data_IF_622256142054
#
_entry.id   IF_622256142054
#
_cell.length_a   1.000
_cell.length_b   1.000
_cell.length_c   1.000
_cell.angle_alpha   90.00
_cell.angle_beta   90.00
_cell.angle_gamma   90.00
#
_symmetry.space_group_name_H-M   'P 1'
#
loop_
_entity.id
_entity.type
_entity.pdbx_description
1 polymer ?
#
# COMPACT_ATOMS: atom_id res chain seq x y z
N UNK A 1 6.04 0.66 -16.34
CA UNK A 1 5.61 0.39 -15.67
C UNK A 1 4.11 0.09 -14.83
N UNK A 2 4.42 -0.06 -13.34
CA UNK A 2 3.09 -0.96 -12.94
C UNK A 2 3.17 -0.28 -10.70
N UNK A 3 1.78 -0.12 -11.07
CA UNK A 3 1.51 0.26 -9.64
C UNK A 3 1.48 -1.16 -8.26
N UNK A 4 1.99 -1.38 -7.91
CA UNK A 4 2.11 -2.50 -6.64
C UNK A 4 0.93 -2.02 -5.39
N UNK A 5 0.11 -2.21 -5.11
CA UNK A 5 -0.25 -2.46 -3.56
C UNK A 5 0.10 -3.83 -2.66
N UNK A 6 1.01 -3.11 -1.52
CA UNK A 6 1.31 -3.94 -0.65
C UNK A 6 0.67 -4.03 0.84
N UNK A 7 1.51 -4.59 1.72
CA UNK A 7 0.45 -4.10 3.17
C UNK A 7 1.91 -4.96 3.89
N UNK A 8 1.64 -4.55 5.25
CA UNK A 8 2.68 -4.94 6.20
C UNK A 8 2.45 -6.23 7.06
N UNK A 9 2.60 -7.22 5.90
CA UNK A 9 2.23 -8.68 6.39
C UNK A 9 3.31 -9.07 5.42
N UNK A 10 4.57 -9.88 6.50
CA UNK A 10 5.78 -10.32 5.89
C UNK A 10 6.77 -9.39 6.25
N UNK A 11 7.34 -9.39 4.91
CA UNK A 11 8.49 -8.54 4.66
C UNK A 11 8.50 -7.78 3.02
N UNK A 12 7.97 -6.65 2.93
CA UNK A 12 8.08 -6.05 1.48
C UNK A 12 9.26 -5.42 0.79
N UNK A 13 10.10 -5.20 1.79
CA UNK A 13 11.39 -4.78 1.64
C UNK A 13 12.20 -6.15 0.63
N UNK A 14 11.77 -7.02 0.92
CA UNK A 14 12.92 -8.58 -0.30
C UNK A 14 12.00 -7.84 -1.59
N UNK A 15 11.40 -7.32 -1.87
CA UNK A 15 11.10 -6.63 -3.07
C UNK A 15 12.26 -5.52 -3.85
N UNK A 16 12.05 -4.66 -2.72
CA UNK A 16 12.91 -3.59 -3.13
C UNK A 16 14.48 -4.18 -3.60
N UNK A 17 14.98 -5.11 -2.36
CA UNK A 17 15.85 -6.46 -2.70
C UNK A 17 16.17 -6.83 -3.71
N UNK A 18 14.93 -7.74 -4.48
CA UNK A 18 15.07 -8.66 -5.68
C UNK A 18 15.13 -7.08 -6.60
N UNK A 19 14.63 -6.48 -6.54
CA UNK A 19 14.65 -5.44 -7.56
C UNK A 19 16.19 -5.10 -8.14
N UNK A 20 16.93 -4.40 -6.65
CA UNK A 20 18.14 -3.86 -6.97
C UNK A 20 19.44 -4.97 -7.04
N UNK A 21 19.11 -5.89 -6.80
CA UNK A 21 19.98 -7.20 -7.54
C UNK A 21 19.69 -8.09 -8.62
N UNK A 22 18.15 -7.70 -9.67
CA UNK A 22 18.33 -8.19 -10.83
C UNK A 22 18.42 -7.23 -11.86
N UNK A 23 17.85 -5.67 -11.35
CA UNK A 23 18.33 -4.69 -12.29
C UNK A 23 19.77 -4.38 -12.90
N UNK A 24 19.34 -4.36 -14.10
CA UNK A 24 20.43 -3.90 -14.58
C UNK A 24 21.76 -5.70 -15.22
N UNK A 25 21.06 -6.59 -14.47
CA UNK A 25 21.89 -7.92 -14.60
C UNK A 25 20.58 -9.06 -15.43
N UNK A 26 19.97 -8.42 -15.19
CA UNK A 26 18.53 -9.89 -15.66
C UNK A 26 17.29 -8.80 -16.51
N UNK A 27 17.30 -7.64 -15.63
CA UNK A 27 16.01 -6.69 -16.16
C UNK A 27 16.64 -5.65 -16.52
N UNK A 28 15.84 -5.20 -17.52
CA UNK A 28 16.42 -3.75 -17.22
C UNK A 28 16.44 -2.74 -16.41
N UNK A 29 17.07 -1.52 -16.02
CA UNK A 29 17.19 -0.63 -14.75
C UNK A 29 15.68 -0.11 -15.10
N UNK A 30 15.15 -0.04 -13.82
CA UNK A 30 13.77 0.88 -13.25
C UNK A 30 13.98 0.92 -11.70
N UNK A 31 13.06 2.40 -11.70
CA UNK A 31 13.09 2.71 -10.02
C UNK A 31 12.13 2.13 -9.04
N UNK A 32 12.09 2.47 -7.77
CA UNK A 32 10.95 1.99 -6.85
C UNK A 32 10.56 3.47 -6.40
N UNK A 33 9.42 3.55 -6.20
CA UNK A 33 8.85 4.48 -5.88
C UNK A 33 7.95 4.76 -5.12
N UNK A 34 8.02 4.88 -3.47
CA UNK A 34 7.38 4.35 -2.43
C UNK A 34 6.39 5.38 -1.49
N UNK A 35 5.06 5.29 -1.73
CA UNK A 35 4.17 5.88 -1.07
C UNK A 35 4.07 5.54 0.26
N UNK A 36 5.22 6.46 1.20
CA UNK A 36 5.05 5.67 3.00
C UNK A 36 4.25 7.25 3.67
N UNK A 37 3.32 6.54 5.37
CA UNK A 37 3.12 7.61 6.13
C UNK A 37 4.34 8.01 6.84
N UNK A 38 4.82 8.89 6.85
CA UNK A 38 6.11 9.56 7.63
C UNK A 38 5.30 9.97 9.36
N UNK A 39 4.17 10.35 9.49
CA UNK A 39 3.56 11.04 10.37
C UNK A 39 3.75 10.36 12.01
N UNK A 40 4.35 9.18 12.23
CA UNK A 40 4.74 8.92 13.47
C UNK A 40 5.80 8.20 13.76
N UNK A 41 7.15 9.05 13.14
CA UNK A 41 8.54 8.10 12.98
C UNK A 41 9.57 9.04 12.77
N UNK A 42 9.32 10.46 13.15
CA UNK A 42 10.27 11.28 12.69
C UNK A 42 10.89 11.42 12.91
N UNK A 43 11.74 10.60 14.10
CA UNK A 43 13.13 10.21 15.01
C UNK A 43 13.97 9.39 13.84
N UNK A 44 13.53 8.51 13.92
CA UNK A 44 13.10 6.82 12.97
C UNK A 44 13.80 7.40 11.44
N UNK A 45 12.83 8.50 10.57
CA UNK A 45 13.11 8.80 9.37
C UNK A 45 14.56 9.24 9.38
N UNK A 46 15.03 10.53 10.50
CA UNK A 46 16.42 10.97 10.38
C UNK A 46 17.40 10.02 10.37
N UNK A 47 17.34 8.84 11.31
CA UNK A 47 18.24 7.80 11.59
C UNK A 47 18.26 6.87 10.21
N UNK A 48 17.32 6.67 9.82
CA UNK A 48 17.31 5.68 8.18
C UNK A 48 18.02 6.72 7.49
N UNK A 49 17.46 7.98 7.48
CA UNK A 49 18.73 8.95 6.50
C UNK A 49 20.06 8.54 6.37
N UNK A 50 20.31 8.91 7.73
CA UNK A 50 21.64 9.53 8.36
C UNK A 50 22.70 7.80 8.08
N UNK A 51 22.03 6.98 8.33
CA UNK A 51 22.60 5.46 7.99
C UNK A 51 22.86 4.60 6.67
N UNK A 52 22.00 5.07 6.01
CA UNK A 52 21.58 4.95 4.59
C UNK A 52 20.84 6.27 3.55
N UNK A 53 21.66 7.14 2.84
CA UNK A 53 20.59 8.27 2.26
C UNK A 53 19.58 7.79 1.33
N UNK A 54 20.57 6.44 0.37
CA UNK A 54 19.60 5.81 -0.64
C UNK A 54 17.86 5.04 -0.02
N UNK A 55 18.08 5.30 1.08
CA UNK A 55 16.99 4.67 1.82
C UNK A 55 15.51 5.45 1.61
N UNK A 56 15.98 7.06 1.26
CA UNK A 56 15.08 7.52 1.60
C UNK A 56 14.94 8.00 0.18
N UNK A 57 15.49 7.44 -1.00
CA UNK A 57 14.91 7.99 -2.14
C UNK A 57 13.89 7.37 -2.62
N UNK A 58 13.18 8.58 -4.00
CA UNK A 58 12.07 7.99 -3.98
C UNK A 58 10.92 7.63 -2.94
N UNK A 59 10.97 7.94 -1.77
CA UNK A 59 9.54 8.05 -1.10
C UNK A 59 9.17 9.53 -0.97
N UNK A 60 7.92 9.23 -0.91
CA UNK A 60 6.36 10.31 -1.27
C UNK A 60 6.16 10.16 0.79
N UNK A 61 5.33 11.21 0.85
CA UNK A 61 4.77 11.20 1.94
C UNK A 61 3.15 10.63 1.71
N UNK A 62 2.46 10.44 2.03
CA UNK A 62 1.12 9.84 2.22
C UNK A 62 0.01 11.27 2.24
N UNK A 63 0.76 11.84 3.25
CA UNK A 63 0.15 13.30 3.89
C UNK A 63 0.26 14.18 2.68
N UNK A 64 1.28 13.97 2.30
CA UNK A 64 1.87 15.13 0.82
C UNK A 64 1.37 15.14 -0.48
N UNK A 65 0.36 14.10 -0.75
CA UNK A 65 0.12 14.02 -2.42
C UNK A 65 -0.26 15.05 -2.67
N UNK A 66 -0.28 15.42 -4.26
CA UNK A 66 -0.64 16.93 -4.45
C UNK A 66 -0.67 16.27 -5.98
N UNK A 67 -1.07 17.40 -6.97
CA UNK A 67 -1.52 16.91 -8.24
C UNK A 67 -0.31 16.94 -9.15
N UNK A 68 0.87 17.33 -8.71
CA UNK A 68 2.19 17.46 -8.98
C UNK A 68 2.76 15.86 -8.85
N UNK A 69 2.75 15.54 -7.53
CA UNK A 69 3.06 14.11 -7.17
C UNK A 69 2.36 13.41 -8.35
N UNK A 70 1.08 13.27 -8.50
CA UNK A 70 0.59 12.33 -9.21
C UNK A 70 1.35 12.47 -10.96
N UNK A 71 1.28 13.69 -11.33
CA UNK A 71 2.02 13.83 -12.37
C UNK A 71 3.82 13.21 -12.85
N UNK A 72 4.33 13.25 -11.35
CA UNK A 72 5.72 12.66 -11.74
C UNK A 72 5.48 11.39 -11.31
N UNK A 73 4.72 10.80 -10.22
CA UNK A 73 4.85 8.86 -10.37
C UNK A 73 3.81 8.56 -11.90
N UNK A 74 3.29 9.42 -12.66
CA UNK A 74 2.47 8.82 -13.57
C UNK A 74 3.98 8.87 -14.57
N UNK A 75 4.87 10.16 -14.72
CA UNK A 75 6.17 10.14 -15.62
C UNK A 75 7.19 8.91 -15.28
N UNK A 76 7.17 8.67 -14.42
CA UNK A 76 7.89 7.38 -13.89
C UNK A 76 7.32 6.03 -14.05
N UNK A 77 6.14 5.97 -14.29
CA UNK A 77 5.41 4.49 -14.38
C UNK A 77 5.65 4.47 -16.34
N UNK A 78 5.38 5.58 -16.53
CA UNK A 78 5.80 5.20 -17.93
C UNK A 78 7.36 5.34 -18.51
N UNK A 79 8.04 5.63 -17.85
CA UNK A 79 9.68 5.26 -18.19
C UNK A 79 10.16 3.73 -17.33
N UNK A 80 9.01 2.67 -17.13
CA UNK A 80 9.38 1.70 -16.69
C UNK A 80 9.19 1.28 -15.15
N UNK A 81 9.22 2.65 -14.38
CA UNK A 81 9.59 2.26 -13.38
C UNK A 81 7.79 1.66 -12.15
N UNK A 82 8.20 1.38 -10.80
CA UNK A 82 7.35 0.56 -9.59
C UNK A 82 6.99 1.71 -9.02
N UNK A 83 5.48 1.69 -8.48
CA UNK A 83 4.86 2.68 -7.33
C UNK A 83 4.47 1.91 -6.35
N UNK A 84 4.90 2.02 -5.82
CA UNK A 84 4.60 0.86 -4.33
C UNK A 84 3.82 1.49 -3.22
N UNK A 85 2.90 1.20 -2.94
CA UNK A 85 1.63 1.83 -1.98
C UNK A 85 1.23 0.62 -1.12
N UNK A 86 1.54 1.03 0.45
CA UNK A 86 1.10 0.14 1.58
C UNK A 86 -0.16 0.61 1.41
N UNK A 87 -1.18 -0.29 1.13
CA UNK A 87 -2.56 -0.41 1.33
C UNK A 87 -3.74 -0.89 2.43
N UNK A 88 -2.53 -1.49 3.69
CA UNK A 88 -3.56 -1.70 4.90
C UNK A 88 -3.94 -1.16 5.80
N UNK A 89 -3.19 0.12 6.20
CA UNK A 89 -3.47 1.23 6.93
C UNK A 89 -4.15 1.92 6.88
N UNK A 90 -4.92 2.73 7.52
CA UNK A 90 -4.99 3.92 7.74
C UNK A 90 -4.16 4.99 8.45
N UNK A 91 -3.88 6.07 7.99
CA UNK A 91 -2.86 6.96 8.89
C UNK A 91 -4.03 7.47 10.21
N UNK A 92 -3.45 7.48 11.42
CA UNK A 92 -4.25 7.77 12.33
C UNK A 92 -4.91 8.86 12.78
N UNK A 93 -4.84 9.73 11.67
CA UNK A 93 -5.10 11.51 11.23
C UNK A 93 -5.88 11.58 10.32
N UNK A 94 -6.19 10.38 9.21
CA UNK A 94 -7.24 10.81 8.10
C UNK A 94 -8.06 9.39 7.81
N UNK A 95 -8.53 9.20 9.05
CA UNK A 95 -9.34 8.08 9.20
C UNK A 95 -10.54 8.30 8.47
N UNK A 96 -11.08 9.95 8.30
CA UNK A 96 -12.27 9.95 7.76
C UNK A 96 -12.69 10.36 6.06
N UNK A 97 -10.92 9.27 5.34
CA UNK A 97 -11.12 8.78 4.05
C UNK A 97 -10.78 7.30 4.02
N UNK A 98 -11.85 6.64 4.77
CA UNK A 98 -11.84 5.04 4.67
C UNK A 98 -12.60 4.36 3.96
N UNK A 99 -12.44 3.48 3.20
CA UNK A 99 -13.17 2.40 2.72
C UNK A 99 -13.76 0.97 3.55
N UNK A 100 -14.99 1.24 3.53
CA UNK A 100 -15.71 -0.50 4.89
C UNK A 100 -15.69 -1.55 3.87
N UNK A 101 -14.44 -2.47 4.40
CA UNK A 101 -15.14 -4.20 3.69
C UNK A 101 -15.03 -5.10 4.66
N UNK A 102 -15.42 -6.00 4.42
CA UNK A 102 -15.28 -6.74 5.27
C UNK A 102 -13.85 -7.56 5.13
N UNK A 103 -13.47 -7.78 6.66
CA UNK A 103 -11.95 -8.59 6.60
C UNK A 103 -11.28 -9.16 7.88
N UNK A 104 -11.36 -10.51 7.57
CA UNK A 104 -11.16 -11.15 8.93
C UNK A 104 -12.72 -11.71 9.88
N UNK A 105 -13.54 -11.53 9.02
CA UNK A 105 -14.81 -11.99 9.58
C UNK A 105 -15.66 -11.06 10.33
N UNK A 106 -14.87 -9.12 10.38
CA UNK A 106 -15.70 -7.92 10.68
C UNK A 106 -15.38 -7.02 9.90
N UNK A 107 -16.43 -5.96 9.83
CA UNK A 107 -16.10 -4.55 9.16
C UNK A 107 -14.88 -3.89 9.44
N UNK A 108 -13.86 -4.01 8.63
CA UNK A 108 -12.76 -3.17 8.54
C UNK A 108 -13.13 -1.85 7.82
N UNK A 109 -11.57 -0.69 8.11
CA UNK A 109 -11.70 0.36 7.49
C UNK A 109 -10.45 0.72 6.59
N UNK A 110 -10.45 0.27 5.55
CA UNK A 110 -9.21 0.36 4.32
C UNK A 110 -9.09 2.05 4.51
N UNK A 111 -7.78 2.14 3.82
CA UNK A 111 -7.23 4.03 3.42
C UNK A 111 -7.86 3.96 1.80
N UNK A 112 -8.71 4.40 1.83
CA UNK A 112 -9.58 4.97 0.56
C UNK A 112 -9.05 5.44 -0.45
N UNK A 113 -7.79 6.54 -0.14
CA UNK A 113 -7.04 7.41 -0.48
C UNK A 113 -6.07 6.42 -1.50
N UNK A 114 -5.37 5.25 -1.17
CA UNK A 114 -4.09 4.72 -1.44
C UNK A 114 -5.16 3.78 -2.67
N UNK A 115 -6.08 3.39 -2.99
CA UNK A 115 -6.85 2.69 -4.22
C UNK A 115 -7.44 3.78 -5.29
N UNK A 116 -7.94 5.30 -4.63
CA UNK A 116 -7.92 6.44 -5.42
C UNK A 116 -6.56 6.24 -5.91
N UNK A 117 -5.15 6.63 -5.50
CA UNK A 117 -4.48 6.59 -5.60
C UNK A 117 -3.85 5.47 -7.15
N UNK A 118 -3.78 4.34 -6.77
CA UNK A 118 -3.86 3.87 -7.70
C UNK A 118 -4.70 3.77 -9.10
N UNK A 119 -5.64 3.87 -9.09
CA UNK A 119 -6.88 4.35 -10.44
C UNK A 119 -6.23 5.60 -11.22
N UNK A 120 -5.57 6.61 -10.34
CA UNK A 120 -5.33 7.58 -11.14
C UNK A 120 -4.03 7.82 -11.62
N UNK A 121 -2.89 6.36 -11.58
CA UNK A 121 -1.68 6.54 -12.18
C UNK A 121 -2.17 5.48 -13.28
N UNK A 122 -3.13 5.14 -13.65
CA UNK A 122 -3.51 4.69 -15.42
C UNK A 122 -2.78 3.71 -15.38
N UNK A 123 -2.20 3.12 -14.81
CA UNK A 123 -0.91 1.71 -14.84
C UNK A 123 -1.81 0.04 -14.34
N UNK A 124 -1.03 -1.13 -14.52
CA UNK A 124 -1.81 -2.01 -14.22
C UNK A 124 -1.22 -2.24 -13.05
N UNK A 125 -1.66 -2.54 -12.21
CA UNK A 125 -2.10 -3.10 -10.65
C UNK A 125 -1.99 -4.51 -10.19
N UNK A 126 -0.85 -4.60 -9.13
CA UNK A 126 -0.44 -5.80 -9.10
C UNK A 126 -0.51 -5.95 -7.55
N UNK A 127 -0.97 -6.64 -6.46
CA UNK A 127 -1.12 -7.14 -5.18
C UNK A 127 0.22 -7.73 -4.81
N UNK A 128 1.19 -7.55 -4.40
CA UNK A 128 2.48 -8.49 -3.59
C UNK A 128 2.17 -7.87 -2.40
N UNK A 129 2.84 -9.52 -2.21
CA UNK A 129 2.76 -9.67 -0.80
C UNK A 129 4.22 -10.57 -0.46
N UNK A 130 5.41 -10.36 0.46
CA UNK A 130 6.61 -11.36 0.63
C UNK A 130 6.29 -11.88 2.43
N UNK A 131 5.71 -13.34 2.31
CA UNK A 131 5.36 -14.13 3.59
C UNK A 131 6.75 -15.07 3.52
N UNK A 132 6.96 -15.42 5.38
CA UNK A 132 7.67 -16.56 5.31
C UNK A 132 6.94 -17.93 5.02
N UNK A 133 7.53 -18.87 4.67
CA UNK A 133 6.46 -20.33 4.77
C UNK A 133 6.20 -20.53 6.34
N UNK A 134 7.41 -20.26 7.00
CA UNK A 134 7.07 -20.98 8.71
C UNK A 134 6.97 -19.68 9.18
N UNK A 135 5.98 -19.39 10.09
CA UNK A 135 5.80 -18.17 10.41
C UNK A 135 6.97 -17.87 11.90
N UNK A 136 7.95 -19.07 12.29
CA UNK A 136 8.40 -18.57 13.60
C UNK A 136 9.94 -19.27 13.16
N UNK A 137 10.09 -19.80 12.27
CA UNK A 137 11.39 -20.24 11.52
C UNK A 137 11.72 -19.02 10.76
N UNK A 138 12.34 -18.40 11.36
CA UNK A 138 13.66 -17.23 11.40
C UNK A 138 14.36 -17.33 9.90
N UNK A 139 14.74 -18.19 9.72
CA UNK A 139 15.70 -19.54 9.11
C UNK A 139 15.06 -19.01 7.62
N UNK A 140 13.41 -20.01 7.59
CA UNK A 140 12.69 -20.32 6.48
C UNK A 140 12.77 -19.50 5.09
N UNK A 141 12.50 -19.58 4.25
CA UNK A 141 12.38 -18.67 2.98
C UNK A 141 11.64 -17.59 2.65
N UNK A 142 11.18 -17.00 2.08
CA UNK A 142 10.20 -16.24 1.67
C UNK A 142 9.29 -16.32 0.64
N UNK A 143 8.36 -16.84 0.81
CA UNK A 143 7.47 -16.69 -0.80
C UNK A 143 7.14 -15.46 -1.31
N UNK A 144 7.02 -15.48 -2.17
CA UNK A 144 6.33 -13.89 -2.92
C UNK A 144 5.05 -14.55 -3.88
N UNK A 145 4.41 -13.92 -3.15
CA UNK A 145 2.82 -13.95 -3.65
C UNK A 145 2.37 -12.79 -4.57
N UNK A 146 1.98 -12.64 -6.01
CA UNK A 146 1.92 -11.90 -6.81
C UNK A 146 0.43 -12.02 -7.06
N UNK A 147 -0.23 -11.12 -7.42
CA UNK A 147 -1.89 -11.52 -8.50
C UNK A 147 -1.82 -10.14 -9.05
N UNK A 148 -1.80 -10.20 -10.17
CA UNK A 148 -2.64 -8.69 -11.08
C UNK A 148 -3.89 -8.82 -10.80
N UNK A 149 -4.29 -7.27 -10.83
CA UNK A 149 -5.59 -6.95 -11.12
C UNK A 149 -6.41 -7.01 -12.21
N UNK A 150 -7.49 -7.28 -12.34
CA UNK A 150 -8.43 -7.09 -13.33
C UNK A 150 -9.04 -5.67 -13.69
N UNK A 151 -8.74 -4.55 -12.81
CA UNK A 151 -9.72 -3.23 -12.71
C UNK A 151 -8.61 -2.33 -14.06
N UNK A 152 -9.70 -1.85 -14.74
CA UNK A 152 -8.77 -0.85 -15.72
C UNK A 152 -10.29 0.40 -15.34
N UNK A 153 -9.36 1.81 -14.76
CA UNK A 153 -10.26 2.64 -14.33
C UNK A 153 -10.84 3.86 -15.57
N UNK A 154 -11.09 3.19 -16.61
CA UNK A 154 -11.77 3.49 -17.65
C UNK A 154 -13.23 4.17 -17.30
N UNK A 155 -14.27 5.26 -17.86
CA UNK A 155 -15.56 5.64 -17.13
C UNK A 155 -15.57 6.99 -16.31
N UNK A 156 -17.24 6.90 -15.89
CA UNK A 156 -17.62 8.19 -15.74
C UNK A 156 -16.79 7.98 -14.39
N UNK A 157 -16.59 9.57 -13.48
CA UNK A 157 -16.27 9.58 -11.49
C UNK A 157 -17.50 8.77 -10.88
N UNK A 158 -18.54 8.56 -11.35
CA UNK A 158 -19.03 7.12 -10.61
C UNK A 158 -19.03 5.84 -10.47
N UNK A 159 -18.46 5.23 -11.96
CA UNK A 159 -18.34 3.88 -12.30
C UNK A 159 -16.30 3.95 -11.41
N UNK A 160 -15.72 4.91 -12.10
CA UNK A 160 -14.62 5.10 -11.38
C UNK A 160 -14.08 4.31 -9.67
N UNK A 161 -15.45 5.31 -9.18
CA UNK A 161 -15.50 5.09 -7.69
C UNK A 161 -15.53 3.51 -6.96
N UNK A 162 -16.77 3.28 -8.13
CA UNK A 162 -17.44 1.66 -7.60
C UNK A 162 -15.88 0.67 -7.93
N UNK A 163 -15.53 0.62 -9.16
CA UNK A 163 -13.82 -0.11 -9.30
C UNK A 163 -12.88 0.33 -8.02
N UNK A 164 -12.91 0.85 -7.54
CA UNK A 164 -12.33 1.54 -6.46
C UNK A 164 -12.11 0.67 -5.02
N UNK A 165 -13.83 1.13 -4.88
CA UNK A 165 -14.22 -0.25 -4.26
C UNK A 165 -13.81 -1.57 -4.46
N UNK A 166 -14.53 -1.74 -5.58
CA UNK A 166 -14.40 -3.24 -6.09
C UNK A 166 -12.14 -3.51 -5.66
N UNK A 167 -11.83 -2.99 -6.35
CA UNK A 167 -10.23 -3.16 -5.94
C UNK A 167 -9.80 -3.34 -4.66
N UNK A 168 -10.74 -2.14 -3.76
CA UNK A 168 -10.09 -2.58 -2.37
C UNK A 168 -10.40 -4.22 -1.70
N UNK A 169 -11.88 -4.36 -1.95
CA UNK A 169 -12.48 -5.61 -1.72
C UNK A 169 -11.08 -6.43 -1.98
N UNK A 170 -10.64 -6.86 -3.25
CA UNK A 170 -10.00 -7.82 -3.79
C UNK A 170 -9.16 -7.92 -3.33
N UNK A 171 -7.94 -6.63 -3.04
CA UNK A 171 -6.90 -6.89 -2.50
C UNK A 171 -7.50 -7.09 -0.58
N UNK A 172 -8.28 -6.86 -0.06
CA UNK A 172 -8.37 -7.43 1.07
C UNK A 172 -9.09 -8.97 1.36
N UNK A 173 -9.44 -9.04 -0.09
CA UNK A 173 -9.64 -10.82 0.06
C UNK A 173 -7.98 -11.99 0.19
N UNK A 174 -7.08 -10.98 -0.72
CA UNK A 174 -5.77 -11.72 -1.20
C UNK A 174 -5.00 -11.69 0.54
N UNK A 175 -4.97 -10.08 1.22
CA UNK A 175 -4.42 -9.92 2.52
C UNK A 175 -5.17 -10.97 3.75
N UNK A 176 -6.61 -11.34 3.19
CA UNK A 176 -7.23 -12.03 4.19
C UNK A 176 -6.76 -13.29 4.41
N UNK A 177 -6.60 -14.25 2.94
CA UNK A 177 -6.11 -15.54 3.20
C UNK A 177 -4.64 -15.44 3.69
N UNK A 178 -3.96 -15.12 3.35
CA UNK A 178 -2.88 -15.10 3.68
C UNK A 178 -2.49 -14.91 5.47
N UNK A 179 -3.29 -13.60 5.98
CA UNK A 179 -3.48 -13.44 7.33
C UNK A 179 -3.81 -14.93 7.85
N UNK A 180 -5.04 -15.56 7.69
CA UNK A 180 -4.98 -16.78 7.89
C UNK A 180 -4.58 -17.84 8.15
N UNK A 181 -3.57 -17.75 7.03
CA UNK A 181 -2.27 -18.88 6.56
C UNK A 181 -1.12 -18.69 7.84
N UNK A 182 -0.95 -17.24 7.69
CA UNK A 182 0.61 -16.94 8.43
C UNK A 182 -0.12 -15.56 9.15
N UNK A 183 -0.46 -16.16 10.43
CA UNK A 183 -1.38 -14.86 11.67
C UNK A 183 -0.47 -14.09 12.12
N UNK A 184 0.75 -14.96 12.50
CA UNK A 184 2.15 -14.27 13.23
C UNK A 184 3.12 -13.46 12.49
N UNK A 185 2.70 -12.77 10.76
CA UNK A 185 3.61 -12.42 9.96
C UNK A 185 2.74 -10.99 9.57
N UNK A 186 1.26 -10.98 10.13
CA UNK A 186 1.02 -9.54 9.93
C UNK A 186 1.04 -8.65 11.22
N UNK A 187 2.20 -7.84 10.64
CA UNK A 187 2.70 -6.96 12.29
C UNK A 187 1.76 -5.99 12.70
N UNK A 188 0.42 -5.72 12.45
CA UNK A 188 -0.57 -4.50 12.84
C UNK A 188 -0.44 -4.81 14.11
N UNK A 189 -0.19 -3.53 15.29
CA UNK A 189 0.02 -3.01 16.49
C UNK A 189 -0.64 -2.40 16.73
N UNK A 190 -2.18 -1.75 16.36
CA UNK A 190 -3.40 -0.90 16.25
C UNK A 190 -4.61 -1.37 15.90
N UNK A 191 -5.18 -1.20 16.99
CA UNK A 191 -7.10 -1.31 16.75
C UNK A 191 -7.44 -0.90 15.04
N UNK A 192 -7.28 -2.18 14.58
CA UNK A 192 -7.78 -1.76 12.73
C UNK A 192 -9.17 -1.74 12.41
N UNK A 193 -9.96 -2.48 13.46
CA UNK A 193 -11.49 -2.43 13.56
C UNK A 193 -12.38 -1.18 14.02
N UNK A 194 -11.75 -0.35 14.57
CA UNK A 194 -11.98 0.43 15.24
C UNK A 194 -12.57 1.32 14.27
N UNK A 195 -13.70 1.57 14.31
CA UNK A 195 -14.55 2.80 13.71
C UNK A 195 -13.93 3.91 13.11
N UNK A 196 -13.82 4.73 12.26
CA UNK A 196 -13.55 6.06 12.13
C UNK A 196 -13.93 7.06 12.43
N UNK A 197 -14.10 7.41 13.67
CA UNK A 197 -14.52 8.90 14.47
C UNK A 197 -15.13 9.66 13.17
N UNK A 198 -16.54 9.34 13.07
CA UNK A 198 -17.39 10.55 12.12
C UNK A 198 -17.03 11.94 13.17
N UNK A 199 -17.51 12.78 12.24
CA UNK A 199 -17.31 13.93 13.32
C UNK A 199 -19.07 14.09 14.14
N UNK A 200 -18.77 13.70 15.25
CA UNK A 200 -20.14 13.52 16.40
C UNK A 200 -20.03 15.04 16.52
N UNK A 201 -20.14 15.82 15.99
CA UNK A 201 -20.64 17.00 16.28
C UNK A 201 -21.13 17.98 14.90
N UNK A 202 -22.22 17.49 14.52
CA UNK A 202 -22.66 18.27 13.83
C UNK A 202 -24.55 18.32 13.63
N UNK A 203 -25.10 17.82 15.09
CA UNK A 203 -26.43 17.49 15.08
C UNK A 203 -26.64 17.81 16.43
N UNK A 204 -26.79 18.64 17.00
CA UNK A 204 -26.76 19.51 18.41
C UNK A 204 -26.85 20.70 19.02
N UNK A 205 -27.66 21.57 18.21
CA UNK A 205 -28.82 22.09 19.08
C UNK A 205 -29.48 23.07 18.19
N UNK A 206 -30.79 22.90 18.30
CA UNK A 206 -31.81 23.61 18.01
C UNK A 206 -31.85 25.25 18.88
#
# INVERSE_FOLDING_TARGET
GAVVLCSHLGNTEILRAMASLEAGKTLPPFGINSIVDFSGTSKFNKLMEKINPESMVRLYSASAIGPETIIELSNRLESGDLVIIAADRTAAKNRSKSGKVRFLGQDAYFPLGAFVMASLLDAPIYHMFAVRQDDLDFKSPYELYIFKSGFDFAGSRKERMKKVLELMEEYSGHLEKLCISHPYQWFNFFDFWKTPRSQIMASGNT
#
